data_IF_595814186734
#
_entry.id   IF_595814186734
#
_cell.length_a   1.000
_cell.length_b   1.000
_cell.length_c   1.000
_cell.angle_alpha   90.00
_cell.angle_beta   90.00
_cell.angle_gamma   90.00
#
_symmetry.space_group_name_H-M   'P 1'
#
loop_
_entity.id
_entity.type
_entity.pdbx_description
1 polymer ?
#
# COMPACT_ATOMS: atom_id res chain seq x y z
N UNK A 1 -3.73 -40.71 -9.99
CA UNK A 1 -2.54 -40.31 -8.93
C UNK A 1 -3.30 -39.20 -8.44
N UNK A 2 -2.96 -38.76 -7.04
CA UNK A 2 -3.11 -37.64 -6.56
C UNK A 2 -2.79 -36.38 -7.15
N UNK A 3 -3.76 -35.34 -7.03
CA UNK A 3 -3.23 -33.57 -8.07
C UNK A 3 -2.29 -33.06 -6.72
N UNK A 4 -1.63 -32.37 -7.30
CA UNK A 4 -0.72 -31.49 -6.87
C UNK A 4 -2.21 -30.00 -5.72
N UNK A 5 -1.80 -29.98 -4.48
CA UNK A 5 -3.03 -29.35 -3.36
C UNK A 5 -2.51 -28.12 -3.37
N UNK A 6 -1.81 -27.82 -3.93
CA UNK A 6 -1.56 -25.98 -4.64
C UNK A 6 -0.98 -25.95 -5.64
N UNK A 7 -1.57 -24.79 -6.14
CA UNK A 7 -0.99 -24.28 -7.63
C UNK A 7 0.66 -24.47 -7.87
N UNK A 8 1.23 -24.97 -8.91
CA UNK A 8 2.73 -24.89 -9.22
C UNK A 8 3.31 -23.43 -8.77
N UNK A 9 2.66 -22.21 -8.77
CA UNK A 9 3.40 -21.15 -8.87
C UNK A 9 3.09 -20.49 -7.73
N UNK A 10 2.66 -21.20 -6.70
CA UNK A 10 1.89 -20.79 -5.45
C UNK A 10 3.23 -20.40 -4.53
N UNK A 11 3.62 -19.16 -4.31
CA UNK A 11 4.89 -18.76 -3.62
C UNK A 11 4.64 -17.63 -2.37
N UNK A 12 4.59 -18.45 -1.48
CA UNK A 12 4.52 -18.05 -0.01
C UNK A 12 5.57 -17.26 0.88
N UNK A 13 6.76 -17.37 0.11
CA UNK A 13 8.12 -17.12 0.87
C UNK A 13 8.01 -15.44 0.88
N UNK A 14 7.28 -14.41 0.60
CA UNK A 14 7.10 -13.15 1.24
C UNK A 14 5.96 -13.41 2.24
N UNK A 15 5.41 -14.36 3.15
CA UNK A 15 4.41 -14.18 3.91
C UNK A 15 5.11 -15.28 4.56
N UNK A 16 5.98 -14.68 5.92
CA UNK A 16 6.49 -15.64 6.97
C UNK A 16 5.48 -15.98 7.77
N UNK A 17 4.28 -15.46 7.86
CA UNK A 17 3.43 -16.13 8.83
C UNK A 17 2.76 -16.89 8.33
N UNK A 18 2.95 -18.13 8.64
CA UNK A 18 2.02 -19.51 8.60
C UNK A 18 0.49 -19.55 9.40
N UNK A 19 -0.42 -19.58 9.65
CA UNK A 19 -2.18 -19.81 10.29
C UNK A 19 -1.52 -20.83 10.29
N UNK A 20 -1.79 -20.84 12.08
CA UNK A 20 -1.72 -22.21 12.64
C UNK A 20 -3.32 -22.60 13.83
N UNK A 21 -4.22 -23.50 13.16
CA UNK A 21 -5.59 -23.68 13.62
C UNK A 21 -5.19 -24.83 15.02
N UNK A 22 -4.95 -23.79 16.18
CA UNK A 22 -4.42 -24.68 17.61
C UNK A 22 -5.60 -25.38 17.98
N UNK A 23 -7.15 -25.41 17.60
CA UNK A 23 -7.55 -26.78 17.61
C UNK A 23 -7.21 -27.88 16.46
N UNK A 24 -6.97 -27.77 15.93
CA UNK A 24 -7.22 -28.93 14.92
C UNK A 24 -5.45 -29.78 15.09
N UNK A 25 -5.04 -28.78 15.83
CA UNK A 25 -3.21 -29.01 15.91
C UNK A 25 -3.12 -30.43 16.94
N UNK A 26 -3.93 -29.60 18.54
CA UNK A 26 -4.11 -30.34 19.34
C UNK A 26 -4.67 -31.57 19.67
N UNK A 27 -6.04 -31.64 18.62
CA UNK A 27 -7.02 -32.68 19.01
C UNK A 27 -6.35 -33.29 18.07
N UNK A 28 -5.40 -33.48 17.46
CA UNK A 28 -5.13 -34.28 16.21
C UNK A 28 -4.01 -35.59 16.85
N UNK A 29 -4.26 -36.75 16.30
CA UNK A 29 -3.06 -38.12 16.40
C UNK A 29 -1.74 -37.63 16.48
N UNK A 30 -1.35 -36.56 15.70
CA UNK A 30 0.16 -36.36 15.69
C UNK A 30 0.60 -35.66 17.28
N UNK A 31 -0.42 -35.09 17.46
CA UNK A 31 -0.35 -34.30 18.97
C UNK A 31 -0.57 -35.32 20.39
N UNK A 32 -1.39 -36.62 19.90
CA UNK A 32 -1.34 -37.25 20.62
C UNK A 32 -0.59 -38.54 21.11
N UNK A 33 0.09 -38.69 19.74
CA UNK A 33 0.71 -40.10 19.58
C UNK A 33 2.57 -39.85 19.43
N UNK A 34 3.06 -38.71 19.18
CA UNK A 34 4.42 -38.03 18.89
C UNK A 34 5.17 -38.13 20.02
N UNK A 35 6.56 -38.73 20.16
CA UNK A 35 7.64 -37.95 21.02
C UNK A 35 7.87 -36.92 20.74
N UNK A 36 8.42 -35.86 21.54
CA UNK A 36 8.44 -34.78 21.72
C UNK A 36 9.52 -34.20 20.36
N UNK A 37 10.74 -35.40 19.96
CA UNK A 37 11.53 -34.92 19.04
C UNK A 37 11.06 -34.97 17.50
N UNK A 38 9.82 -36.49 17.83
CA UNK A 38 9.19 -36.23 16.26
C UNK A 38 7.86 -35.17 16.01
N UNK A 39 7.10 -35.21 17.42
CA UNK A 39 6.39 -33.54 17.23
C UNK A 39 7.41 -32.66 16.54
N UNK A 40 8.45 -31.86 17.26
CA UNK A 40 9.60 -30.94 16.84
C UNK A 40 9.63 -31.07 15.04
N UNK A 41 9.78 -32.42 14.66
CA UNK A 41 10.15 -32.54 13.31
C UNK A 41 9.72 -32.47 12.89
N UNK A 42 8.06 -32.48 12.87
CA UNK A 42 6.71 -32.70 12.15
C UNK A 42 6.30 -30.95 11.79
N UNK A 43 6.29 -30.68 12.97
CA UNK A 43 6.11 -28.94 13.10
C UNK A 43 7.08 -28.30 11.81
N UNK A 44 8.40 -28.43 12.13
CA UNK A 44 9.51 -27.99 11.68
C UNK A 44 9.22 -28.23 9.96
N UNK A 45 8.89 -29.52 9.54
CA UNK A 45 8.35 -29.83 8.54
C UNK A 45 7.22 -28.74 7.70
N UNK A 46 6.25 -29.26 8.41
CA UNK A 46 4.83 -28.17 8.09
C UNK A 46 5.27 -26.77 7.90
N UNK A 47 6.53 -26.24 8.91
CA UNK A 47 6.95 -24.37 8.06
C UNK A 47 7.82 -24.58 6.97
N UNK A 48 8.95 -25.35 6.98
CA UNK A 48 9.41 -25.50 5.98
C UNK A 48 8.53 -25.58 4.28
N UNK A 49 7.58 -26.22 4.68
CA UNK A 49 6.75 -26.85 3.50
C UNK A 49 6.03 -25.29 3.13
N UNK A 50 5.44 -24.32 3.85
CA UNK A 50 4.93 -23.26 3.76
C UNK A 50 5.99 -22.48 2.90
N UNK A 51 7.24 -22.55 2.69
CA UNK A 51 8.37 -21.65 2.15
C UNK A 51 8.71 -22.13 1.30
N UNK A 52 8.07 -23.84 0.34
CA UNK A 52 8.32 -24.44 -0.49
C UNK A 52 7.54 -23.47 -1.80
N UNK A 53 7.96 -24.00 -2.96
CA UNK A 53 7.43 -23.25 -4.19
C UNK A 53 7.70 -24.73 -4.80
N UNK A 54 5.78 -25.46 -4.71
CA UNK A 54 4.82 -25.02 -4.65
C UNK A 54 4.60 -25.18 -3.27
N UNK A 55 3.84 -23.76 -2.66
CA UNK A 55 3.68 -23.84 -1.22
C UNK A 55 2.65 -24.92 -0.32
N UNK A 56 3.06 -25.27 0.72
CA UNK A 56 2.72 -26.70 1.30
C UNK A 56 3.38 -27.82 0.85
N UNK A 57 4.19 -28.05 0.03
CA UNK A 57 5.25 -29.41 -0.35
C UNK A 57 6.11 -29.08 0.25
N UNK A 58 6.80 -30.39 0.15
CA UNK A 58 7.92 -31.14 0.40
C UNK A 58 8.93 -31.74 -0.51
N UNK A 59 10.21 -31.83 -1.21
CA UNK A 59 10.66 -32.76 -2.02
C UNK A 59 10.67 -34.10 -1.22
N UNK A 60 10.75 -35.63 -2.00
CA UNK A 60 10.29 -36.29 -1.43
C UNK A 60 11.92 -37.75 -1.36
N UNK A 61 13.05 -36.53 -0.62
CA UNK A 61 13.92 -36.97 -0.43
C UNK A 61 14.50 -36.80 0.73
N UNK A 62 14.36 -38.35 1.66
CA UNK A 62 15.75 -38.63 2.93
C UNK A 62 16.28 -37.82 3.00
N UNK A 63 17.58 -37.38 2.70
CA UNK A 63 18.28 -36.61 2.91
C UNK A 63 17.94 -35.35 3.11
N UNK A 64 17.44 -34.72 1.99
CA UNK A 64 16.81 -33.51 2.62
C UNK A 64 16.03 -33.40 3.20
N UNK A 65 14.93 -33.87 3.22
CA UNK A 65 14.06 -34.13 4.61
C UNK A 65 14.57 -33.98 6.00
N UNK A 66 15.71 -35.21 6.11
CA UNK A 66 16.34 -35.43 7.40
C UNK A 66 17.07 -33.47 7.67
N UNK A 67 17.32 -33.07 6.97
CA UNK A 67 18.04 -31.34 7.12
C UNK A 67 16.78 -30.56 7.52
N UNK A 68 16.16 -30.96 6.31
CA UNK A 68 15.02 -29.62 7.02
C UNK A 68 13.87 -29.67 7.92
N UNK A 69 13.85 -31.02 8.37
CA UNK A 69 13.48 -31.38 9.61
C UNK A 69 14.12 -31.17 10.75
N UNK A 70 15.13 -30.97 10.20
CA UNK A 70 16.62 -30.72 11.94
C UNK A 70 16.65 -31.77 12.47
N UNK A 71 16.49 -32.98 12.20
CA UNK A 71 16.29 -34.58 12.61
C UNK A 71 17.95 -35.28 12.77
N UNK A 72 18.53 -34.73 11.45
CA UNK A 72 19.70 -35.10 10.84
C UNK A 72 20.01 -36.88 10.92
N UNK A 73 20.62 -37.57 11.44
CA UNK A 73 21.34 -38.89 11.78
C UNK A 73 19.76 -39.52 12.42
N UNK A 74 18.47 -39.04 12.86
CA UNK A 74 17.82 -39.57 13.80
C UNK A 74 16.78 -39.78 12.72
N UNK A 75 17.04 -38.66 11.35
CA UNK A 75 15.74 -39.00 10.70
C UNK A 75 14.79 -40.62 10.34
N UNK A 76 15.68 -41.40 10.40
CA UNK A 76 14.86 -42.33 9.42
C UNK A 76 13.74 -43.55 10.88
N UNK A 77 14.11 -42.90 12.15
CA UNK A 77 12.82 -43.13 12.91
C UNK A 77 12.19 -42.48 12.82
N UNK A 78 12.13 -40.77 13.13
CA UNK A 78 11.05 -39.94 13.00
C UNK A 78 10.33 -39.67 12.06
N UNK A 79 10.83 -40.45 10.79
CA UNK A 79 10.02 -40.34 9.15
C UNK A 79 8.64 -40.24 9.48
N UNK A 80 8.47 -41.70 9.81
CA UNK A 80 6.81 -42.20 9.63
C UNK A 80 6.12 -40.94 10.50
N UNK A 81 6.16 -40.41 11.39
CA UNK A 81 5.63 -39.63 12.13
C UNK A 81 5.72 -38.30 11.84
N UNK A 82 7.02 -37.67 11.47
CA UNK A 82 7.30 -36.73 10.88
C UNK A 82 6.44 -36.18 9.90
N UNK A 83 6.42 -37.20 9.19
CA UNK A 83 5.60 -37.30 7.98
C UNK A 83 4.08 -37.42 7.59
N UNK A 84 3.34 -37.76 8.78
CA UNK A 84 1.87 -38.16 8.95
C UNK A 84 1.17 -37.21 8.69
N UNK A 85 0.69 -37.50 7.33
CA UNK A 85 -0.52 -36.48 7.03
C UNK A 85 -0.05 -35.75 5.82
N UNK A 86 1.30 -35.83 5.76
CA UNK A 86 1.77 -35.99 4.34
C UNK A 86 1.75 -36.70 2.71
N UNK A 87 1.12 -36.43 1.92
CA UNK A 87 0.59 -37.42 0.53
C UNK A 87 1.26 -37.05 -0.53
N UNK A 88 2.12 -37.76 -1.42
CA UNK A 88 2.84 -37.84 -2.38
C UNK A 88 1.69 -37.42 -3.54
N UNK A 89 2.34 -36.43 -4.50
CA UNK A 89 1.06 -35.74 -5.13
C UNK A 89 1.77 -36.33 -6.50
N UNK A 90 1.11 -35.88 -7.91
CA UNK A 90 1.67 -36.48 -9.22
C UNK A 90 2.76 -35.86 -9.71
N UNK A 91 3.12 -34.91 -8.91
CA UNK A 91 4.61 -33.93 -9.61
C UNK A 91 5.95 -34.30 -8.85
N UNK A 92 5.25 -35.58 -7.79
CA UNK A 92 6.59 -36.32 -7.12
C UNK A 92 6.97 -35.89 -5.80
N UNK A 93 5.91 -34.81 -5.25
CA UNK A 93 6.64 -33.98 -4.22
C UNK A 93 5.58 -34.50 -2.96
N UNK A 94 5.60 -34.37 -1.56
CA UNK A 94 4.82 -34.90 -0.40
C UNK A 94 3.94 -33.23 -0.12
N UNK A 95 2.79 -33.61 -0.14
CA UNK A 95 1.91 -32.34 0.70
C UNK A 95 1.05 -32.33 1.48
N UNK A 96 0.82 -31.43 2.36
CA UNK A 96 0.34 -31.56 3.46
C UNK A 96 -1.42 -31.24 3.39
N UNK A 97 -2.27 -31.68 3.64
CA UNK A 97 -3.44 -31.04 2.93
C UNK A 97 -4.07 -30.14 3.52
N UNK A 98 -3.94 -30.28 5.27
CA UNK A 98 -4.03 -28.57 6.02
C UNK A 98 -3.21 -27.38 5.74
N UNK A 99 -1.79 -27.73 5.74
CA UNK A 99 -0.95 -26.50 5.09
C UNK A 99 -1.55 -25.96 3.46
N UNK A 100 -1.95 -27.22 3.08
CA UNK A 100 -2.25 -26.62 1.74
C UNK A 100 -3.65 -25.97 1.35
N UNK A 101 -4.08 -26.44 2.10
CA UNK A 101 -5.82 -25.45 2.38
C UNK A 101 -5.11 -24.04 2.76
N UNK A 102 -4.58 -23.95 3.74
CA UNK A 102 -4.26 -22.22 4.16
C UNK A 102 -3.33 -21.33 3.42
N UNK A 103 -2.38 -22.39 2.46
CA UNK A 103 -1.18 -21.99 1.41
C UNK A 103 -2.66 -21.26 0.18
N UNK A 104 -3.68 -22.03 -0.25
CA UNK A 104 -4.07 -21.59 -1.12
C UNK A 104 -5.26 -20.53 -0.70
N UNK A 105 -5.63 -20.53 0.91
CA UNK A 105 -6.40 -19.18 0.88
C UNK A 105 -5.41 -17.63 1.17
N UNK A 106 -4.22 -17.96 1.30
CA UNK A 106 -3.17 -16.93 1.14
C UNK A 106 -2.80 -16.69 0.12
N UNK A 107 -2.62 -17.81 -0.90
CA UNK A 107 -2.22 -17.28 -2.37
C UNK A 107 -2.92 -16.60 -2.89
N UNK A 108 -4.81 -16.54 -2.56
CA UNK A 108 -5.78 -15.93 -3.36
C UNK A 108 -5.57 -14.46 -2.77
N UNK A 109 -5.28 -14.70 -1.51
CA UNK A 109 -5.74 -12.83 -0.77
C UNK A 109 -4.46 -11.96 -1.61
N UNK A 110 -3.16 -13.07 -1.53
CA UNK A 110 -1.97 -12.47 -2.08
C UNK A 110 -2.15 -11.38 -3.49
N UNK A 111 -2.49 -12.54 -4.32
CA UNK A 111 -3.24 -12.10 -6.02
C UNK A 111 -4.28 -10.83 -5.48
N UNK A 112 -4.88 -11.35 -5.08
CA UNK A 112 -6.30 -9.27 -5.30
C UNK A 112 -5.31 -8.94 -4.11
N UNK A 113 -4.47 -8.72 -3.38
CA UNK A 113 -4.24 -7.42 -3.32
C UNK A 113 -3.11 -7.25 -4.22
N UNK A 114 -2.33 -7.97 -4.67
CA UNK A 114 -1.70 -7.46 -5.93
C UNK A 114 -3.03 -7.35 -7.43
N UNK A 115 -3.60 -7.32 -7.85
CA UNK A 115 -3.93 -6.60 -8.48
C UNK A 115 -5.08 -5.26 -8.41
N UNK A 116 -5.38 -5.23 -6.88
CA UNK A 116 -5.62 -4.03 -6.62
C UNK A 116 -4.49 -3.14 -6.34
N UNK A 117 -3.76 -2.91 -6.23
CA UNK A 117 -2.37 -2.53 -6.27
C UNK A 117 -1.76 -2.05 -7.56
N UNK A 118 -2.14 -3.13 -8.82
CA UNK A 118 -1.75 -2.69 -9.45
C UNK A 118 -2.83 -1.66 -10.75
N UNK A 119 -3.94 -1.94 -10.28
CA UNK A 119 -5.03 -1.61 -10.42
C UNK A 119 -4.73 0.26 -10.11
N UNK A 120 -4.05 0.15 -9.21
CA UNK A 120 -4.40 1.52 -8.30
C UNK A 120 -3.19 2.23 -9.20
N UNK A 121 -1.88 1.70 -9.31
CA UNK A 121 -0.61 2.07 -9.80
C UNK A 121 -1.03 2.24 -11.09
N UNK A 122 -2.05 1.88 -12.43
CA UNK A 122 -2.39 2.05 -13.76
C UNK A 122 -3.57 3.44 -13.73
N UNK A 123 -4.24 3.30 -12.44
CA UNK A 123 -5.28 4.99 -12.51
C UNK A 123 -4.43 5.79 -12.55
N UNK A 124 -3.78 6.16 -11.39
CA UNK A 124 -2.51 7.00 -11.14
C UNK A 124 -1.65 7.01 -12.24
N UNK A 125 -1.16 5.98 -12.87
CA UNK A 125 -0.17 6.08 -14.37
C UNK A 125 -1.24 7.42 -14.92
N UNK A 126 -2.37 6.39 -15.40
CA UNK A 126 -2.92 7.20 -16.73
C UNK A 126 -3.73 8.61 -16.13
N UNK A 127 -3.95 8.98 -14.63
CA UNK A 127 -4.18 9.99 -14.29
C UNK A 127 -3.15 11.00 -14.21
N UNK A 128 -1.57 10.63 -14.32
CA UNK A 128 -0.48 11.64 -14.34
C UNK A 128 0.03 11.68 -15.78
N UNK A 129 -0.26 10.90 -17.07
CA UNK A 129 -0.28 10.79 -17.82
C UNK A 129 -1.55 11.85 -19.31
N UNK A 130 -2.82 11.79 -18.38
CA UNK A 130 -3.77 12.66 -18.81
C UNK A 130 -3.40 14.40 -18.13
N UNK A 131 -3.17 14.26 -17.11
CA UNK A 131 -2.66 16.02 -16.32
C UNK A 131 -1.57 16.71 -17.10
N UNK A 132 -0.68 15.55 -17.88
CA UNK A 132 0.59 15.76 -18.28
C UNK A 132 0.53 16.40 -19.90
N UNK A 133 -0.96 15.59 -20.35
CA UNK A 133 -1.06 15.94 -21.66
C UNK A 133 -2.11 17.37 -21.76
N UNK A 134 -2.96 17.58 -20.58
CA UNK A 134 -3.78 18.92 -20.59
C UNK A 134 -2.84 19.96 -20.54
N UNK A 135 -2.25 19.45 -19.53
CA UNK A 135 -1.31 20.84 -19.53
C UNK A 135 -0.32 21.01 -20.65
N UNK A 136 0.59 20.63 -20.99
CA UNK A 136 1.11 20.56 -22.24
C UNK A 136 0.28 21.27 -23.78
N UNK A 137 -0.98 20.62 -23.98
CA UNK A 137 -1.87 21.65 -25.18
C UNK A 137 -1.98 22.79 -24.13
N UNK A 138 -2.34 23.40 -22.52
CA UNK A 138 -2.57 24.21 -22.60
C UNK A 138 -1.54 25.34 -22.25
N UNK A 139 -0.05 24.93 -22.40
CA UNK A 139 1.11 25.81 -22.77
C UNK A 139 1.17 26.06 -24.11
N UNK A 140 0.76 25.37 -24.80
CA UNK A 140 0.77 25.06 -26.97
C UNK A 140 -0.35 26.38 -26.65
N UNK A 141 -1.44 26.59 -26.26
CA UNK A 141 -2.09 27.35 -26.86
C UNK A 141 -1.72 28.85 -25.49
N UNK A 142 -0.48 29.27 -24.99
CA UNK A 142 0.10 29.98 -24.45
C UNK A 142 -0.92 30.34 -23.40
N UNK A 143 -1.40 29.25 -22.49
CA UNK A 143 -2.39 29.36 -21.07
C UNK A 143 -1.27 28.25 -19.97
N UNK A 144 -1.00 29.43 -19.28
CA UNK A 144 -0.66 29.02 -18.31
C UNK A 144 -1.09 27.66 -17.25
N UNK A 145 -0.53 26.89 -17.15
CA UNK A 145 -1.60 25.80 -16.21
C UNK A 145 -1.84 25.98 -14.88
N UNK A 146 -3.01 26.82 -13.67
CA UNK A 146 -2.67 26.73 -12.34
C UNK A 146 -2.04 25.54 -11.84
N UNK A 147 -1.10 26.26 -10.58
CA UNK A 147 -0.19 25.10 -9.87
C UNK A 147 -1.76 24.19 -9.10
N UNK A 148 -1.61 22.83 -9.28
CA UNK A 148 -2.71 21.76 -7.85
C UNK A 148 -3.76 22.26 -8.41
N UNK A 149 -4.20 22.62 -9.78
CA UNK A 149 -5.59 22.06 -10.20
C UNK A 149 -5.93 20.60 -10.46
N UNK A 150 -7.30 21.05 -9.91
CA UNK A 150 -8.06 19.28 -10.38
C UNK A 150 -8.35 18.75 -11.73
N UNK A 151 -8.42 17.54 -12.16
CA UNK A 151 -8.05 17.58 -13.83
C UNK A 151 -9.67 17.97 -14.31
N UNK A 152 -10.73 17.71 -13.35
CA UNK A 152 -11.72 18.81 -14.15
C UNK A 152 -11.31 20.46 -14.29
N UNK A 153 -10.53 20.55 -13.70
CA UNK A 153 -10.36 22.59 -13.53
C UNK A 153 -9.40 22.45 -15.16
N UNK A 154 -8.47 21.68 -15.03
CA UNK A 154 -7.22 21.55 -16.33
C UNK A 154 -8.23 21.39 -17.42
N UNK A 155 -9.01 20.33 -17.67
CA UNK A 155 -9.95 20.21 -19.24
C UNK A 155 -11.13 21.48 -19.59
N UNK A 156 -11.61 21.97 -18.11
CA UNK A 156 -12.20 23.13 -18.47
C UNK A 156 -11.69 24.04 -19.17
N UNK A 157 -10.70 24.70 -18.42
CA UNK A 157 -9.54 25.67 -19.02
C UNK A 157 -9.32 25.33 -20.11
N UNK A 158 -8.75 23.72 -20.81
CA UNK A 158 -8.48 23.62 -22.18
C UNK A 158 -9.40 23.89 -23.24
N UNK A 159 -10.89 23.24 -22.73
CA UNK A 159 -12.10 23.76 -23.53
C UNK A 159 -12.46 25.18 -23.55
N UNK A 160 -11.92 25.84 -22.94
CA UNK A 160 -12.52 27.50 -22.89
C UNK A 160 -11.36 28.09 -23.86
N UNK A 161 -9.71 27.68 -23.24
CA UNK A 161 -8.70 27.97 -24.67
C UNK A 161 -8.96 27.66 -25.70
N UNK A 162 -9.62 26.38 -26.18
CA UNK A 162 -9.53 26.44 -27.42
C UNK A 162 -10.88 26.89 -27.81
N UNK A 163 -11.92 27.22 -27.63
CA UNK A 163 -12.92 27.83 -28.09
C UNK A 163 -12.49 29.52 -28.43
N UNK A 164 -11.53 29.86 -27.30
CA UNK A 164 -10.96 31.31 -27.82
C UNK A 164 -9.84 31.55 -28.52
N UNK A 165 -9.52 30.23 -29.16
CA UNK A 165 -8.34 30.58 -30.21
C UNK A 165 -9.24 30.66 -31.66
N UNK A 166 -10.47 29.84 -31.48
CA UNK A 166 -10.88 29.73 -32.59
C UNK A 166 -12.08 30.67 -32.97
N UNK A 167 -12.71 31.38 -31.86
CA UNK A 167 -13.27 33.01 -32.34
C UNK A 167 -11.98 33.84 -32.47
N UNK A 168 -10.86 33.66 -32.34
CA UNK A 168 -10.14 34.65 -33.34
C UNK A 168 -9.78 34.94 -34.79
N UNK A 169 -10.69 33.95 -35.48
CA UNK A 169 -10.13 33.07 -36.89
C UNK A 169 -11.61 33.84 -37.85
N UNK A 170 -12.39 34.83 -37.35
CA UNK A 170 -13.57 35.14 -38.11
C UNK A 170 -13.08 36.79 -38.07
N UNK A 171 -13.19 36.52 -39.41
CA UNK A 171 -13.08 38.14 -40.70
C UNK A 171 -13.30 39.28 -39.93
N UNK A 172 -12.47 39.96 -40.23
CA UNK A 172 -12.02 41.68 -40.40
C UNK A 172 -13.17 42.15 -40.98
N UNK A 173 -14.35 42.87 -40.27
CA UNK A 173 -14.91 44.36 -40.96
C UNK A 173 -14.96 45.27 -40.15
N UNK A 174 -14.24 46.13 -40.07
CA UNK A 174 -13.93 47.61 -39.54
C UNK A 174 -14.92 48.16 -39.66
N UNK A 175 -15.64 48.66 -38.55
CA UNK A 175 -15.74 50.35 -38.85
C UNK A 175 -16.35 50.93 -36.93
N UNK A 176 -15.59 51.49 -36.73
CA UNK A 176 -15.55 52.65 -35.84
C UNK A 176 -16.62 53.09 -35.18
N UNK A 177 -17.19 53.50 -33.62
CA UNK A 177 -17.43 54.39 -34.02
C UNK A 177 -17.13 54.87 -32.31
N UNK A 178 -16.55 55.94 -31.16
CA UNK A 178 -16.43 56.03 -29.70
C UNK A 178 -18.21 56.24 -29.46
N UNK A 179 -18.00 56.13 -27.97
CA UNK A 179 -19.03 55.90 -26.63
C UNK A 179 -18.29 55.63 -24.83
N UNK A 180 -17.71 56.70 -24.43
CA UNK A 180 -17.60 56.68 -23.01
C UNK A 180 -19.29 56.63 -22.36
N UNK A 181 -18.99 55.98 -21.45
CA UNK A 181 -19.83 56.33 -20.06
C UNK A 181 -20.80 55.83 -20.00
N UNK A 182 -20.67 55.05 -18.18
CA UNK A 182 -21.96 54.57 -17.42
C UNK A 182 -22.10 53.32 -17.32
N UNK A 183 -21.31 52.71 -15.95
CA UNK A 183 -21.81 51.28 -15.46
C UNK A 183 -23.10 51.11 -15.11
N UNK A 184 -23.86 50.16 -15.77
CA UNK A 184 -25.27 49.19 -14.64
C UNK A 184 -24.61 47.95 -14.00
N UNK A 185 -24.78 48.04 -12.74
CA UNK A 185 -24.62 47.01 -12.26
C UNK A 185 -25.05 45.67 -12.24
N UNK A 186 -24.57 44.72 -12.77
CA UNK A 186 -25.25 43.40 -12.77
C UNK A 186 -24.83 42.70 -11.65
N UNK A 187 -26.07 41.94 -11.09
CA UNK A 187 -25.62 41.87 -9.78
C UNK A 187 -25.37 39.59 -10.32
N UNK A 188 -24.25 39.23 -9.47
CA UNK A 188 -23.52 38.52 -9.65
C UNK A 188 -24.47 37.54 -8.37
N UNK A 189 -25.20 36.78 -8.85
CA UNK A 189 -25.73 35.95 -7.67
C UNK A 189 -24.40 34.41 -7.02
N UNK A 190 -25.09 34.95 -5.90
CA UNK A 190 -23.82 33.81 -5.15
C UNK A 190 -24.27 32.33 -5.60
N UNK A 191 -22.93 31.62 -6.33
CA UNK A 191 -23.41 30.24 -6.39
C UNK A 191 -22.31 29.07 -6.24
N UNK A 192 -22.24 28.80 -4.61
CA UNK A 192 -20.99 28.47 -4.14
C UNK A 192 -20.59 26.81 -4.53
N UNK A 193 -19.82 26.68 -5.30
CA UNK A 193 -18.98 25.24 -5.18
C UNK A 193 -17.54 25.55 -4.38
N UNK A 194 -18.23 25.03 -3.53
CA UNK A 194 -16.62 25.28 -2.29
C UNK A 194 -15.88 24.24 -2.79
N UNK A 195 -14.32 24.94 -3.05
CA UNK A 195 -13.20 24.30 -3.27
C UNK A 195 -12.81 23.92 -1.66
N UNK A 196 -12.50 22.10 -2.03
CA UNK A 196 -11.92 21.63 -0.68
C UNK A 196 -10.97 21.82 0.14
N UNK A 197 -11.37 22.44 1.29
CA UNK A 197 -11.09 23.13 2.12
C UNK A 197 -10.20 22.56 2.93
N UNK A 198 -8.84 23.29 2.20
CA UNK A 198 -7.39 23.27 2.85
C UNK A 198 -7.03 22.78 4.25
N UNK A 199 -7.62 22.95 5.15
CA UNK A 199 -7.91 22.91 6.30
C UNK A 199 -8.37 21.40 6.65
N UNK A 200 -9.70 20.99 6.08
CA UNK A 200 -10.30 19.82 6.41
C UNK A 200 -9.61 18.23 5.60
N UNK A 201 -8.67 18.87 4.25
CA UNK A 201 -7.82 17.99 4.27
C UNK A 201 -6.27 17.52 4.92
N UNK A 202 -6.08 18.52 5.61
CA UNK A 202 -4.91 18.61 6.54
C UNK A 202 -5.53 17.50 7.83
N UNK A 203 -6.92 18.00 7.79
CA UNK A 203 -7.49 17.31 9.06
C UNK A 203 -8.04 15.37 8.91
N UNK A 204 -8.51 15.37 7.70
CA UNK A 204 -8.52 14.03 7.46
C UNK A 204 -7.30 13.40 6.92
N UNK A 205 -6.18 13.66 6.51
CA UNK A 205 -5.18 13.28 6.24
C UNK A 205 -4.56 12.84 7.61
N UNK A 206 -4.23 13.53 8.49
CA UNK A 206 -3.92 13.49 9.91
C UNK A 206 -4.26 12.67 10.49
N UNK A 207 -5.67 12.54 10.80
CA UNK A 207 -6.59 11.29 11.25
C UNK A 207 -6.22 10.04 10.96
N UNK A 208 -6.22 10.23 9.09
CA UNK A 208 -6.01 8.75 8.80
C UNK A 208 -4.51 7.95 9.28
N UNK A 209 -3.75 8.77 9.37
CA UNK A 209 -2.49 8.12 9.79
C UNK A 209 -2.14 8.09 10.77
N UNK A 210 -2.29 9.00 11.92
CA UNK A 210 -2.39 8.43 13.03
C UNK A 210 -3.20 8.17 14.28
N UNK A 211 -4.42 7.91 13.21
CA UNK A 211 -5.83 7.12 13.79
C UNK A 211 -6.18 8.08 14.74
N UNK A 212 -7.20 7.72 15.19
CA UNK A 212 -8.65 8.72 15.72
C UNK A 212 -8.31 8.99 16.99
N UNK A 213 -7.63 7.97 17.88
CA UNK A 213 -7.05 7.96 19.48
C UNK A 213 -6.01 9.22 19.63
N UNK A 214 -5.30 9.42 18.22
CA UNK A 214 -4.45 10.93 18.30
C UNK A 214 -4.95 12.15 17.83
N UNK A 215 -6.08 12.28 17.72
CA UNK A 215 -6.73 13.29 16.89
C UNK A 215 -6.71 14.72 17.94
N UNK A 216 -6.56 14.30 19.44
CA UNK A 216 -6.35 15.58 20.28
C UNK A 216 -4.65 16.23 20.27
N UNK A 217 -4.12 15.17 20.17
CA UNK A 217 -2.40 15.26 19.61
C UNK A 217 -2.45 16.48 18.75
N UNK A 218 -2.75 15.92 17.59
CA UNK A 218 -2.29 16.49 16.38
C UNK A 218 -3.09 18.17 16.91
N UNK A 219 -4.30 18.40 17.05
CA UNK A 219 -4.77 19.56 17.70
C UNK A 219 -3.98 20.64 18.48
N UNK A 220 -2.97 19.41 19.46
CA UNK A 220 -2.15 20.26 20.75
C UNK A 220 -1.19 20.56 19.80
N UNK A 221 -0.58 20.03 18.93
CA UNK A 221 0.56 20.28 17.45
C UNK A 221 0.55 21.53 17.08
N UNK A 222 -0.26 21.63 16.55
CA UNK A 222 -1.40 22.62 15.67
C UNK A 222 -0.87 23.92 15.81
N UNK A 223 -1.87 23.98 17.56
CA UNK A 223 -1.94 25.53 18.39
C UNK A 223 0.08 25.43 19.37
N UNK A 224 0.46 24.52 19.27
CA UNK A 224 1.68 24.76 20.15
C UNK A 224 3.14 25.34 19.02
N UNK A 225 2.79 24.41 18.08
CA UNK A 225 3.44 24.64 16.62
C UNK A 225 3.25 25.51 15.35
N UNK A 226 2.45 25.78 15.34
CA UNK A 226 1.40 25.94 13.96
C UNK A 226 1.16 25.15 12.77
N UNK A 227 0.56 24.78 11.80
CA UNK A 227 0.04 24.15 11.09
C UNK A 227 1.16 23.61 9.69
N UNK A 228 1.53 24.63 9.56
CA UNK A 228 2.47 24.17 8.39
C UNK A 228 4.16 23.29 8.87
N UNK A 229 4.19 23.58 10.19
CA UNK A 229 5.59 22.81 10.64
C UNK A 229 4.89 21.76 11.67
N UNK A 230 3.85 21.61 11.34
CA UNK A 230 2.64 19.91 11.81
C UNK A 230 2.47 19.08 10.56
N UNK A 231 2.43 19.61 9.39
CA UNK A 231 2.19 19.04 8.61
C UNK A 231 3.18 18.70 8.12
N UNK A 232 4.31 19.65 8.18
CA UNK A 232 5.65 18.82 7.38
C UNK A 232 6.37 17.79 8.44
N UNK A 233 6.07 17.76 9.69
CA UNK A 233 6.05 16.92 10.63
C UNK A 233 5.55 15.35 10.17
N UNK A 234 4.44 15.73 10.17
CA UNK A 234 3.62 14.17 9.56
C UNK A 234 3.90 13.53 8.70
N UNK A 235 4.30 14.41 7.62
CA UNK A 235 4.65 13.97 6.37
C UNK A 235 6.22 13.50 6.08
N UNK A 236 6.99 13.78 6.84
CA UNK A 236 8.48 13.34 7.33
C UNK A 236 7.85 11.75 8.11
N UNK A 237 7.03 11.53 9.21
CA UNK A 237 6.71 10.35 9.93
C UNK A 237 6.36 9.13 8.53
N UNK A 238 5.72 10.01 8.15
CA UNK A 238 4.86 9.35 6.85
C UNK A 238 6.10 8.67 5.69
N UNK A 239 7.09 9.67 5.27
CA UNK A 239 8.31 9.14 4.52
C UNK A 239 9.37 8.11 5.33
N UNK A 240 9.52 8.31 6.24
CA UNK A 240 10.40 7.64 7.27
C UNK A 240 9.87 6.40 8.07
N UNK A 241 8.91 5.92 7.81
CA UNK A 241 7.58 5.52 8.56
C UNK A 241 7.91 4.71 9.42
N UNK A 242 7.52 5.76 10.18
CA UNK A 242 7.96 5.51 11.88
C UNK A 242 7.05 4.61 12.60
N UNK A 243 7.98 3.83 13.58
CA UNK A 243 6.92 2.70 14.10
C UNK A 243 6.22 3.38 15.43
N UNK A 244 6.76 4.31 15.31
CA UNK A 244 5.86 5.32 16.75
C UNK A 244 5.36 6.71 15.81
N UNK A 245 4.92 6.93 15.29
CA UNK A 245 4.12 8.45 14.38
C UNK A 245 4.02 9.46 15.37
N UNK A 246 3.30 9.31 16.77
CA UNK A 246 3.04 10.18 17.94
C UNK A 246 4.60 10.57 18.72
N UNK A 247 5.18 9.82 18.95
CA UNK A 247 6.53 10.26 19.27
C UNK A 247 7.27 10.99 18.62
N UNK A 248 7.51 10.57 17.52
CA UNK A 248 8.65 10.84 16.13
C UNK A 248 8.00 12.36 15.87
N UNK A 249 6.66 12.89 15.37
CA UNK A 249 6.34 14.10 15.18
C UNK A 249 6.78 14.93 16.72
N UNK A 250 6.34 14.67 17.62
CA UNK A 250 6.74 15.91 18.82
C UNK A 250 8.05 15.61 19.26
N UNK A 251 8.93 14.66 19.02
CA UNK A 251 10.64 14.84 19.14
C UNK A 251 11.34 15.49 18.00
N UNK A 252 10.39 16.18 16.45
CA UNK A 252 10.85 16.63 15.18
C UNK A 252 10.32 17.73 15.77
N UNK A 253 9.34 18.32 16.07
CA UNK A 253 8.47 19.52 16.43
C UNK A 253 9.42 20.59 17.43
N UNK A 254 9.54 19.60 18.52
CA UNK A 254 10.77 20.09 19.79
C UNK A 254 12.15 20.17 19.18
N UNK A 255 12.49 19.87 18.51
CA UNK A 255 13.91 19.74 17.41
C UNK A 255 13.92 21.04 17.10
N UNK A 256 13.06 21.60 16.35
CA UNK A 256 12.57 22.39 15.39
C UNK A 256 12.30 23.96 15.99
N UNK A 257 11.79 23.68 17.56
CA UNK A 257 11.78 25.13 18.12
C UNK A 257 12.56 25.20 18.95
N UNK A 258 13.73 24.98 19.18
CA UNK A 258 15.02 24.59 20.14
C UNK A 258 16.20 25.61 19.27
N UNK A 259 16.70 26.68 20.01
CA UNK A 259 18.05 27.52 20.25
C UNK A 259 19.07 26.34 19.49
N UNK A 260 19.66 26.82 18.94
CA UNK A 260 21.13 26.85 18.29
C UNK A 260 21.81 26.15 19.39
N UNK A 261 22.93 24.95 19.45
CA UNK A 261 23.38 24.45 20.29
C UNK A 261 24.46 24.44 20.06
N UNK A 262 25.49 25.30 20.74
CA UNK A 262 26.86 25.70 20.27
C UNK A 262 28.14 24.89 19.72
N UNK A 263 28.89 24.89 18.50
CA UNK A 263 29.46 23.59 18.32
C UNK A 263 30.69 23.62 19.44
N UNK A 264 30.84 22.03 19.67
CA UNK A 264 31.77 21.64 20.85
C UNK A 264 32.97 21.40 19.49
N UNK A 265 34.33 22.39 20.37
CA UNK A 265 35.34 22.35 19.45
C UNK A 265 36.21 21.07 19.71
N UNK A 266 37.23 20.59 18.71
CA UNK A 266 37.95 19.32 19.03
C UNK A 266 38.91 19.12 20.00
#
# INVERSE_FOLDING_TARGET
MMEPLTPPECDLRGLPFMPLDVVRLTDSDLFALATGDEFKAAVTLWCKSWLQVPAASLPDDDRILAHLSGSGARWRKLREIALRGFVKCADGRLYHPVIAEKAREAWDRREEWTERQNNKTERQKRWRDRVNTICAELRSLNVTPPTNASLSTLERLLVDARASTAASTGDAQETALTGTGTGTVIPFSNENGAQPDSDKAFWDNAKAYLGPKNASLIGKCVRDFGKAETASAITAAQLERAVNPAEFILGRLRKGGGRAQPAVPL
#
